data_IF_974694415884
#
_entry.id   IF_974694415884
#
_cell.length_a   1.000
_cell.length_b   1.000
_cell.length_c   1.000
_cell.angle_alpha   90.00
_cell.angle_beta   90.00
_cell.angle_gamma   90.00
#
_symmetry.space_group_name_H-M   'P 1'
#
loop_
_entity.id
_entity.type
_entity.pdbx_description
1 polymer ?
#
# COMPACT_ATOMS: atom_id res chain seq x y z
N UNK A 1 1.18 8.05 -11.48
CA UNK A 1 1.81 9.55 -11.51
C UNK A 1 1.71 10.15 -9.83
N UNK A 2 0.46 9.77 -9.27
CA UNK A 2 0.72 9.92 -7.99
C UNK A 2 1.49 9.28 -6.52
N UNK A 3 1.78 8.37 -6.72
CA UNK A 3 2.88 7.60 -5.70
C UNK A 3 4.41 7.99 -6.00
N UNK A 4 4.40 9.09 -6.92
CA UNK A 4 5.89 9.92 -7.06
C UNK A 4 5.89 10.55 -6.02
N UNK A 5 5.55 10.31 -4.86
CA UNK A 5 5.84 11.48 -3.94
C UNK A 5 6.62 11.32 -2.89
N UNK A 6 6.97 12.04 -1.63
CA UNK A 6 8.26 11.98 -0.94
C UNK A 6 7.62 11.33 -0.02
N UNK A 7 8.53 10.01 0.77
CA UNK A 7 7.97 9.26 1.41
C UNK A 7 7.10 7.76 1.12
N UNK A 8 6.51 7.63 0.12
CA UNK A 8 5.87 6.41 -0.64
C UNK A 8 6.71 4.82 -0.13
N UNK A 9 8.06 5.25 -0.65
CA UNK A 9 9.07 4.17 -0.14
C UNK A 9 8.80 3.77 1.02
N UNK A 10 9.46 4.76 1.91
CA UNK A 10 8.77 3.94 3.23
C UNK A 10 7.72 3.78 3.82
N UNK A 11 6.66 4.21 3.16
CA UNK A 11 5.36 3.26 3.30
C UNK A 11 5.18 2.26 2.94
N UNK A 12 5.97 1.94 1.78
CA UNK A 12 6.05 0.43 1.43
C UNK A 12 7.05 -0.78 1.83
N UNK A 13 8.58 0.13 2.52
CA UNK A 13 9.17 -1.00 3.38
C UNK A 13 8.13 -0.93 4.56
N UNK A 14 7.63 -0.34 5.21
CA UNK A 14 7.08 -0.70 6.26
C UNK A 14 6.10 -1.95 6.45
N UNK A 15 5.17 -1.89 5.11
CA UNK A 15 4.50 -2.47 4.56
C UNK A 15 5.11 -3.89 4.65
N UNK A 16 6.27 -4.08 3.90
CA UNK A 16 6.91 -5.66 4.06
C UNK A 16 7.65 -5.87 5.19
N UNK A 17 8.02 -5.01 6.10
CA UNK A 17 8.51 -5.43 7.16
C UNK A 17 7.66 -5.76 8.35
N UNK A 18 6.08 -4.83 7.79
CA UNK A 18 4.90 -5.29 9.05
C UNK A 18 4.61 -7.18 8.45
N UNK A 19 4.66 -7.40 6.97
CA UNK A 19 4.17 -8.53 6.28
C UNK A 19 5.32 -9.68 7.14
N UNK A 20 6.42 -9.20 7.02
CA UNK A 20 7.90 -10.71 7.33
C UNK A 20 7.40 -10.37 8.84
N UNK A 21 7.61 -9.89 9.60
CA UNK A 21 7.71 -9.41 11.13
C UNK A 21 6.10 -10.70 11.42
N UNK A 22 4.54 -10.94 10.72
CA UNK A 22 3.69 -11.90 10.82
C UNK A 22 4.52 -13.27 10.12
N UNK A 23 5.59 -13.71 9.57
CA UNK A 23 5.88 -14.79 9.28
C UNK A 23 6.04 -14.90 8.03
N UNK A 24 6.03 -13.66 6.88
CA UNK A 24 5.71 -14.45 5.71
C UNK A 24 6.63 -13.84 5.27
N UNK A 25 7.39 -15.22 4.44
CA UNK A 25 8.64 -14.95 3.36
C UNK A 25 9.14 -13.45 2.87
N UNK A 26 10.65 -13.41 2.75
CA UNK A 26 10.54 -12.36 1.51
C UNK A 26 10.36 -12.47 0.60
N UNK A 27 10.01 -13.55 -0.21
CA UNK A 27 9.13 -13.24 -1.58
C UNK A 27 7.70 -13.28 -1.50
N UNK A 28 6.95 -13.77 -0.80
CA UNK A 28 5.65 -13.10 -0.32
C UNK A 28 5.15 -11.95 -0.15
N UNK A 29 6.10 -11.62 0.94
CA UNK A 29 5.95 -9.96 1.63
C UNK A 29 6.19 -9.26 0.53
N UNK A 30 7.06 -8.92 -0.68
CA UNK A 30 7.55 -8.33 -1.73
C UNK A 30 6.05 -8.34 -2.87
N UNK A 31 5.88 -9.78 -2.61
CA UNK A 31 4.33 -9.42 -4.00
C UNK A 31 3.31 -9.01 -3.30
N UNK A 32 2.57 -9.46 -2.19
CA UNK A 32 1.74 -9.09 -1.74
C UNK A 32 1.73 -7.65 -0.70
N UNK A 33 3.40 -6.94 -0.46
CA UNK A 33 2.96 -5.71 0.08
C UNK A 33 3.21 -4.64 -1.17
N UNK A 34 4.06 -5.06 -2.17
CA UNK A 34 3.94 -4.34 -3.41
C UNK A 34 2.61 -4.11 -3.88
N UNK A 35 1.55 -5.25 -3.71
CA UNK A 35 0.56 -5.31 -4.62
C UNK A 35 -0.62 -4.25 -3.73
N UNK A 36 -0.45 -4.69 -1.98
CA UNK A 36 -1.58 -3.75 -1.29
C UNK A 36 -0.94 -2.42 -1.37
N UNK A 37 0.48 -1.66 -1.55
CA UNK A 37 0.71 -0.51 -1.72
C UNK A 37 0.37 0.16 -2.90
N UNK A 38 0.08 -0.30 -4.00
CA UNK A 38 -0.42 0.08 -5.28
C UNK A 38 -1.97 -0.02 -5.09
N UNK A 39 -2.60 -1.14 -4.72
CA UNK A 39 -4.33 -0.83 -4.15
C UNK A 39 -4.55 0.06 -3.63
N UNK A 40 -3.49 0.53 -2.88
CA UNK A 40 -3.80 1.37 -1.30
C UNK A 40 -3.78 2.74 -1.87
N UNK A 41 -2.69 2.91 -2.96
CA UNK A 41 -2.05 4.36 -3.82
C UNK A 41 -3.19 4.44 -4.74
N UNK A 42 -3.75 3.57 -5.37
CA UNK A 42 -4.84 3.95 -6.72
C UNK A 42 -6.38 4.26 -5.45
N UNK A 43 -6.55 3.84 -4.43
CA UNK A 43 -7.54 3.93 -3.90
C UNK A 43 -7.67 5.20 -3.01
N UNK A 44 -6.19 5.72 -2.91
CA UNK A 44 -6.17 7.40 -2.41
C UNK A 44 -5.84 7.93 -3.33
N UNK A 45 -5.59 8.03 -4.94
CA UNK A 45 -5.74 8.88 -5.93
C UNK A 45 -7.22 8.96 -6.08
N UNK A 46 -8.12 8.34 -5.90
CA UNK A 46 -9.47 7.90 -6.67
C UNK A 46 -10.64 9.27 -5.64
N UNK A 47 -9.90 8.92 -4.16
CA UNK A 47 -10.37 10.26 -3.31
C UNK A 47 -9.82 11.84 -3.45
N UNK A 48 -8.39 12.22 -3.69
CA UNK A 48 -7.77 13.36 -3.48
C UNK A 48 -7.34 13.41 -4.92
N UNK A 49 -7.09 12.77 -5.51
CA UNK A 49 -6.36 12.91 -7.46
C UNK A 49 -5.18 12.56 -7.40
N UNK A 50 -4.34 12.55 -8.19
CA UNK A 50 -3.20 11.68 -8.21
C UNK A 50 -1.90 13.09 -7.83
N UNK A 51 -2.25 14.55 -8.24
CA UNK A 51 -1.53 15.44 -7.96
C UNK A 51 -1.71 15.99 -6.24
N UNK A 52 -2.43 15.63 -5.64
CA UNK A 52 -2.90 16.27 -3.86
C UNK A 52 -2.43 14.67 -3.29
N UNK A 53 -2.12 13.86 -3.52
CA UNK A 53 -1.71 12.68 -2.87
C UNK A 53 -0.48 12.62 -2.37
N UNK A 54 -0.49 12.59 -0.62
CA UNK A 54 1.09 12.28 -0.13
C UNK A 54 1.36 10.74 0.38
N UNK A 55 2.51 10.47 1.11
CA UNK A 55 2.20 9.05 1.81
C UNK A 55 1.39 8.61 3.01
N UNK A 56 0.86 9.58 3.40
CA UNK A 56 0.36 9.23 4.61
C UNK A 56 -1.15 8.71 4.21
N UNK A 57 -1.73 9.28 2.84
CA UNK A 57 -3.14 9.11 2.36
C UNK A 57 -3.06 7.26 1.73
N UNK A 58 -1.67 6.44 1.43
CA UNK A 58 -1.51 5.51 1.09
C UNK A 58 -1.91 4.61 2.71
N UNK A 59 -1.35 5.02 3.99
CA UNK A 59 -1.48 4.40 4.83
C UNK A 59 -2.44 4.39 5.08
N UNK A 60 -3.29 5.97 5.52
CA UNK A 60 -5.20 5.65 5.72
C UNK A 60 -5.96 4.73 4.45
N UNK A 61 -5.62 4.57 3.22
CA UNK A 61 -6.13 3.67 2.37
C UNK A 61 -5.78 1.82 2.58
N UNK A 62 -4.62 1.45 3.63
CA UNK A 62 -4.36 0.16 3.43
C UNK A 62 -5.18 -0.53 3.66
N UNK A 63 -5.61 0.08 5.09
CA UNK A 63 -7.41 -0.63 5.59
C UNK A 63 -8.21 -1.65 4.95
N UNK A 64 -8.44 -0.44 3.63
CA UNK A 64 -9.30 -0.75 2.37
C UNK A 64 -8.53 -1.44 1.44
N UNK A 65 -7.70 -1.39 1.50
CA UNK A 65 -6.80 -2.36 0.28
C UNK A 65 -7.08 -4.33 0.77
N UNK A 66 -6.61 -4.25 2.28
CA UNK A 66 -6.64 -5.61 2.70
C UNK A 66 -8.37 -5.82 2.67
N UNK A 67 -9.24 -5.67 3.23
CA UNK A 67 -10.86 -5.33 2.50
C UNK A 67 -11.50 -6.22 1.67
N UNK A 68 -10.51 -5.02 0.26
CA UNK A 68 -10.76 -5.51 -0.85
C UNK A 68 -10.30 -6.93 -1.41
N UNK A 69 -8.90 -7.34 -1.27
CA UNK A 69 -8.14 -8.42 -1.11
C UNK A 69 -9.25 -9.98 -0.55
N UNK A 70 -9.51 -9.47 0.89
CA UNK A 70 -10.36 -10.81 1.14
C UNK A 70 -11.73 -10.31 0.81
N UNK A 71 -12.30 -9.61 0.27
CA UNK A 71 -13.71 -9.82 -0.62
C UNK A 71 -13.86 -10.35 -2.05
N UNK A 72 -12.78 -10.52 -2.60
CA UNK A 72 -12.73 -11.75 -3.58
C UNK A 72 -12.74 -13.03 -3.27
N UNK A 73 -13.18 -13.66 -2.39
CA UNK A 73 -13.91 -15.07 -2.46
C UNK A 73 -14.90 -14.84 -1.87
#
# INVERSE_FOLDING_TARGET
PGMATGGSGDVLTGILLGLMAQGYSSKTASILGVFLHGLAGDIAAEKKGYEAMVAGDIVDCLGRAFRKLYRKH
#
